data_IF_121679558805
#
_entry.id   IF_121679558805
#
_cell.length_a   1.000
_cell.length_b   1.000
_cell.length_c   1.000
_cell.angle_alpha   90.00
_cell.angle_beta   90.00
_cell.angle_gamma   90.00
#
_symmetry.space_group_name_H-M   'P 1'
#
loop_
_entity.id
_entity.type
_entity.pdbx_description
1 polymer ?
#
# COMPACT_ATOMS: atom_id res chain seq x y z
N UNK A 1 10.48 -23.76 -23.77
CA UNK A 1 10.38 -22.59 -22.73
C UNK A 1 10.57 -21.54 -23.36
N UNK A 2 10.17 -20.14 -23.63
CA UNK A 2 10.73 -19.24 -24.48
C UNK A 2 10.36 -18.04 -23.04
N UNK A 3 10.82 -17.74 -22.26
CA UNK A 3 10.57 -17.24 -21.20
C UNK A 3 10.58 -15.29 -22.18
N UNK A 4 9.52 -14.96 -22.66
CA UNK A 4 9.37 -14.07 -22.75
C UNK A 4 9.67 -12.64 -22.06
N UNK A 5 10.77 -11.75 -22.64
CA UNK A 5 11.13 -10.94 -21.35
C UNK A 5 10.02 -9.87 -21.30
N UNK A 6 8.97 -9.98 -20.53
CA UNK A 6 8.54 -8.88 -20.11
C UNK A 6 9.30 -7.91 -19.79
N UNK A 7 9.34 -6.54 -20.22
CA UNK A 7 9.96 -5.45 -19.95
C UNK A 7 8.63 -4.83 -19.42
N UNK A 8 8.23 -4.50 -17.95
CA UNK A 8 7.09 -3.75 -17.68
C UNK A 8 7.40 -2.35 -17.38
N UNK A 9 7.20 -1.47 -18.26
CA UNK A 9 8.13 -0.55 -18.27
C UNK A 9 6.62 1.14 -17.34
N UNK A 10 7.38 0.56 -16.02
CA UNK A 10 6.88 1.36 -15.20
C UNK A 10 7.24 2.61 -15.17
N UNK A 11 5.80 3.63 -16.19
CA UNK A 11 6.22 5.08 -15.79
C UNK A 11 5.75 5.74 -14.52
N UNK A 12 6.35 5.82 -13.81
CA UNK A 12 6.36 6.43 -12.45
C UNK A 12 6.13 8.30 -12.53
N UNK A 13 5.09 8.78 -12.75
CA UNK A 13 5.11 9.97 -12.22
C UNK A 13 4.66 10.00 -11.40
N UNK A 14 5.92 10.25 -10.69
CA UNK A 14 6.32 10.48 -8.90
C UNK A 14 6.20 11.64 -8.74
N UNK A 15 4.37 12.45 -8.58
CA UNK A 15 3.81 13.38 -7.99
C UNK A 15 4.10 12.81 -6.47
N UNK A 16 5.39 12.41 -6.05
CA UNK A 16 5.67 12.74 -4.70
C UNK A 16 5.44 14.14 -3.83
N UNK A 17 4.46 14.22 -3.70
CA UNK A 17 4.25 15.37 -3.00
C UNK A 17 4.63 14.82 -1.33
N UNK A 18 4.79 15.37 -0.77
CA UNK A 18 5.72 14.97 0.65
C UNK A 18 4.70 14.03 1.37
N UNK A 19 4.46 12.94 1.22
CA UNK A 19 3.86 11.86 2.26
C UNK A 19 4.71 12.31 3.63
N UNK A 20 4.08 13.38 3.72
CA UNK A 20 4.87 13.47 5.54
C UNK A 20 3.77 12.23 6.28
N UNK A 21 4.34 11.11 7.13
CA UNK A 21 3.44 10.70 7.62
C UNK A 21 3.23 11.26 9.47
N UNK A 22 3.76 12.55 9.26
CA UNK A 22 3.12 12.87 10.43
C UNK A 22 2.44 14.51 10.13
N UNK A 23 0.41 14.32 9.89
CA UNK A 23 0.10 15.64 9.93
C UNK A 23 -1.52 15.08 9.34
N UNK A 24 -2.08 14.96 9.92
CA UNK A 24 -3.90 15.55 9.34
C UNK A 24 -3.56 16.87 8.47
N UNK A 25 -2.73 17.20 7.24
CA UNK A 25 -3.26 18.25 6.21
C UNK A 25 -3.59 17.62 4.96
N UNK A 26 -4.51 17.52 4.59
CA UNK A 26 -5.39 17.97 3.47
C UNK A 26 -4.75 17.41 2.31
N UNK A 27 -4.26 16.01 2.41
CA UNK A 27 -4.18 15.73 1.49
C UNK A 27 -5.43 14.95 0.69
N UNK A 28 -5.09 15.25 -0.51
CA UNK A 28 -6.47 14.98 -1.68
C UNK A 28 -6.47 13.43 -2.01
N UNK A 29 -7.31 12.59 -1.24
CA UNK A 29 -7.21 11.58 -1.30
C UNK A 29 -7.73 11.02 -2.91
N UNK A 30 -8.18 11.50 -3.56
CA UNK A 30 -8.60 10.86 -5.46
C UNK A 30 -7.55 11.89 -6.21
N UNK A 31 -6.77 12.34 -5.16
CA UNK A 31 -5.38 12.62 -6.38
C UNK A 31 -4.54 10.90 -6.44
N UNK A 32 -4.26 10.41 -7.87
CA UNK A 32 -3.44 9.60 -8.23
C UNK A 32 -1.97 9.92 -7.53
N UNK A 33 -1.28 8.52 -6.97
CA UNK A 33 -0.05 8.58 -6.13
C UNK A 33 0.54 7.65 -7.47
N UNK A 34 -0.07 6.48 -8.16
CA UNK A 34 0.98 5.94 -8.86
C UNK A 34 0.29 5.50 -9.68
N UNK A 35 0.74 5.34 -11.35
CA UNK A 35 -0.09 4.85 -12.46
C UNK A 35 0.91 4.24 -12.37
N UNK A 36 0.27 2.62 -12.78
CA UNK A 36 0.77 1.37 -13.49
C UNK A 36 0.25 1.34 -14.73
N UNK A 37 1.31 0.89 -15.95
CA UNK A 37 1.05 0.51 -17.62
C UNK A 37 2.27 -0.69 -17.57
N UNK A 38 0.75 -1.80 -18.36
CA UNK A 38 1.94 -2.71 -19.18
C UNK A 38 1.71 -2.52 -20.12
N UNK A 39 2.70 -3.14 -21.21
CA UNK A 39 2.54 -3.01 -22.57
C UNK A 39 1.19 -3.14 -23.44
N UNK A 40 0.61 -4.17 -23.09
CA UNK A 40 -0.76 -4.39 -23.91
C UNK A 40 -1.70 -3.97 -23.21
N UNK A 41 -2.17 -3.36 -21.88
CA UNK A 41 -3.58 -2.98 -21.61
C UNK A 41 -3.44 -1.63 -20.58
N UNK A 42 -4.90 -1.65 -20.27
CA UNK A 42 -4.84 0.04 -19.40
C UNK A 42 -4.13 0.32 -18.14
N UNK A 43 -4.32 1.32 -18.02
CA UNK A 43 -3.45 2.21 -16.63
C UNK A 43 -4.35 1.57 -15.80
N UNK A 44 -3.58 1.09 -14.31
CA UNK A 44 -3.98 1.34 -13.29
C UNK A 44 -3.77 2.47 -12.28
N UNK A 45 -4.36 3.13 -11.66
CA UNK A 45 -4.41 4.38 -10.98
C UNK A 45 -4.50 3.83 -9.79
N UNK A 46 -3.48 4.43 -8.70
CA UNK A 46 -3.82 4.00 -7.49
C UNK A 46 -3.71 4.82 -6.39
N UNK A 47 -4.70 5.38 -5.74
CA UNK A 47 -5.29 6.64 -5.28
C UNK A 47 -4.49 7.22 -3.80
N UNK A 48 -3.87 8.39 -4.11
CA UNK A 48 -2.95 8.94 -2.59
C UNK A 48 -3.71 8.43 -1.37
N UNK A 49 -5.12 7.93 -1.45
CA UNK A 49 -6.12 7.86 0.26
C UNK A 49 -5.72 6.04 0.21
N UNK A 50 -5.72 5.45 -0.73
CA UNK A 50 -4.68 3.98 -0.58
C UNK A 50 -3.61 3.72 -0.45
N UNK A 51 -3.01 4.54 -1.17
CA UNK A 51 -1.38 4.56 -0.78
C UNK A 51 -1.00 4.61 0.33
N UNK A 52 -1.26 6.17 1.28
CA UNK A 52 -1.58 6.67 2.48
C UNK A 52 -1.97 5.18 3.73
N UNK A 53 -2.95 4.74 3.52
CA UNK A 53 -3.39 3.92 4.00
C UNK A 53 -2.65 2.77 4.31
N UNK A 54 -2.28 2.05 3.09
CA UNK A 54 -1.42 0.88 2.85
C UNK A 54 -0.14 1.05 4.09
N UNK A 55 0.48 2.34 3.77
CA UNK A 55 1.68 3.46 4.55
C UNK A 55 1.61 3.29 6.39
N UNK A 56 0.16 4.02 6.31
CA UNK A 56 -0.13 4.19 7.64
C UNK A 56 -0.66 2.36 8.10
N UNK A 57 -0.62 1.61 8.03
CA UNK A 57 -0.85 0.45 8.34
C UNK A 57 0.36 -0.27 8.63
N UNK A 58 1.37 -0.31 7.55
CA UNK A 58 2.47 -0.78 8.06
C UNK A 58 3.33 -0.03 9.32
N UNK A 59 3.43 1.38 9.33
CA UNK A 59 3.64 1.95 10.05
C UNK A 59 3.16 1.62 11.21
N UNK A 60 1.82 1.38 11.93
CA UNK A 60 1.42 1.38 13.13
C UNK A 60 1.57 -0.71 13.43
N UNK A 61 1.64 -1.36 12.44
CA UNK A 61 2.50 -2.71 12.88
C UNK A 61 4.21 -2.43 13.46
N UNK A 62 5.05 -1.72 12.82
CA UNK A 62 6.39 -1.63 13.12
C UNK A 62 5.95 -0.57 14.89
N UNK A 63 5.39 0.14 15.16
CA UNK A 63 4.98 1.31 15.90
C UNK A 63 4.80 0.07 17.21
N UNK A 64 4.21 -0.68 16.99
CA UNK A 64 3.70 -1.30 17.83
C UNK A 64 5.05 -2.17 18.82
N UNK A 65 5.98 -2.57 17.75
CA UNK A 65 7.21 -3.58 18.14
C UNK A 65 8.59 -2.41 18.59
N UNK A 66 8.41 -1.54 17.43
CA UNK A 66 9.75 -0.69 18.03
C UNK A 66 10.10 0.64 18.26
N UNK A 67 8.62 1.11 18.57
CA UNK A 67 8.46 2.45 19.33
C UNK A 67 8.87 2.52 21.33
N UNK A 68 8.99 1.04 21.39
CA UNK A 68 9.59 1.16 22.91
C UNK A 68 10.73 1.26 22.86
N UNK A 69 11.70 0.88 22.08
CA UNK A 69 13.14 0.25 21.58
C UNK A 69 13.85 1.55 21.04
N UNK A 70 13.68 2.53 20.37
CA UNK A 70 14.21 3.26 19.72
C UNK A 70 13.55 4.16 19.68
N UNK A 71 12.82 4.92 20.42
CA UNK A 71 12.10 6.44 20.79
C UNK A 71 11.27 6.76 19.51
N UNK A 72 10.58 8.08 19.64
CA UNK A 72 9.47 8.22 18.92
C UNK A 72 9.97 8.98 17.28
N UNK A 73 10.97 9.10 17.62
CA UNK A 73 11.78 9.64 16.31
C UNK A 73 12.73 8.92 15.04
N UNK A 74 12.52 7.37 15.67
CA UNK A 74 12.86 6.75 14.92
C UNK A 74 12.60 6.30 13.34
N UNK A 75 11.52 7.11 12.95
CA UNK A 75 10.99 7.13 11.63
C UNK A 75 12.14 8.28 10.72
N UNK A 76 12.29 9.11 11.19
CA UNK A 76 12.83 10.10 10.69
C UNK A 76 14.60 10.36 10.86
N UNK A 77 15.14 9.52 11.75
CA UNK A 77 16.20 9.61 12.31
C UNK A 77 17.20 8.57 11.20
N UNK A 78 17.99 9.68 10.99
CA UNK A 78 19.41 9.01 9.74
C UNK A 78 20.59 8.19 10.60
N UNK A 79 20.49 7.62 11.65
CA UNK A 79 20.86 7.00 12.68
C UNK A 79 20.40 5.42 12.35
N UNK A 80 19.59 5.14 11.98
CA UNK A 80 19.12 3.94 11.75
C UNK A 80 18.89 3.97 10.14
N UNK A 81 19.17 5.16 8.91
CA UNK A 81 19.58 5.03 7.39
C UNK A 81 20.16 3.63 7.21
N UNK A 82 19.67 3.30 6.09
CA UNK A 82 20.03 2.01 5.75
C UNK A 82 20.30 2.39 4.24
N UNK A 83 21.02 2.35 3.46
CA UNK A 83 21.25 2.18 2.17
C UNK A 83 20.92 4.21 1.69
N UNK A 84 20.95 4.83 2.56
CA UNK A 84 20.63 6.03 2.62
C UNK A 84 19.58 7.01 2.64
N UNK A 85 18.50 5.79 3.09
CA UNK A 85 17.47 5.83 3.27
C UNK A 85 16.77 5.76 4.64
N UNK A 86 16.03 7.01 5.38
CA UNK A 86 15.52 6.58 6.85
C UNK A 86 14.63 5.43 6.74
N UNK A 87 13.86 5.09 7.92
CA UNK A 87 12.58 4.01 8.21
C UNK A 87 11.38 4.47 7.38
N UNK A 88 11.64 6.05 7.24
CA UNK A 88 9.72 5.88 6.63
C UNK A 88 10.31 6.39 5.18
N UNK A 89 11.04 7.04 4.56
CA UNK A 89 11.61 6.57 3.17
C UNK A 89 11.64 5.22 2.43
N UNK A 90 12.35 4.25 3.53
CA UNK A 90 12.24 2.67 3.09
C UNK A 90 10.39 2.18 3.53
N UNK A 91 10.04 2.30 4.31
CA UNK A 91 8.44 1.79 4.35
C UNK A 91 7.87 2.33 3.33
N UNK A 92 8.11 3.65 2.58
CA UNK A 92 7.46 4.33 1.77
C UNK A 92 7.38 3.12 0.29
N UNK A 93 8.76 3.21 0.07
CA UNK A 93 9.24 2.05 -1.50
C UNK A 93 8.93 0.87 -0.66
N UNK A 94 8.42 -0.22 0.43
CA UNK A 94 8.27 -1.34 0.55
C UNK A 94 6.90 -1.29 0.24
N UNK A 95 6.28 0.04 0.68
CA UNK A 95 4.32 0.00 -0.19
C UNK A 95 4.08 0.01 -1.29
N UNK A 96 5.12 0.84 -2.02
CA UNK A 96 5.01 0.92 -3.31
C UNK A 96 5.32 -0.02 -4.01
N UNK A 97 6.87 -1.22 -3.63
CA UNK A 97 6.85 -2.43 -3.90
C UNK A 97 5.45 -3.40 -3.81
N UNK A 98 5.28 -2.97 -2.50
CA UNK A 98 3.91 -3.79 -2.78
C UNK A 98 2.80 -3.94 -3.57
N UNK A 99 2.51 -2.88 -3.71
CA UNK A 99 1.11 -2.25 -4.78
C UNK A 99 1.16 -3.02 -6.18
N UNK A 100 3.05 -2.81 -6.80
CA UNK A 100 3.39 -2.77 -7.72
C UNK A 100 3.38 -4.38 -7.92
N UNK A 101 3.49 -5.19 -6.90
CA UNK A 101 3.51 -6.88 -6.94
C UNK A 101 2.44 -6.86 -6.97
N UNK A 102 1.25 -6.81 -6.17
CA UNK A 102 -0.16 -7.18 -6.12
C UNK A 102 -0.52 -7.01 -7.43
N UNK A 103 -0.60 -5.39 -8.18
CA UNK A 103 -0.86 -5.38 -9.74
C UNK A 103 -0.34 -6.43 -10.91
N UNK A 104 1.17 -6.90 -10.32
CA UNK A 104 1.85 -7.63 -11.35
C UNK A 104 0.79 -9.06 -11.31
N UNK A 105 0.83 -9.60 -10.13
CA UNK A 105 0.16 -10.74 -9.35
C UNK A 105 -1.41 -10.88 -10.08
N UNK A 106 -1.99 -9.84 -9.60
CA UNK A 106 -3.50 -9.41 -10.40
C UNK A 106 -4.10 -9.30 -11.92
N UNK A 107 -3.01 -9.23 -12.26
CA UNK A 107 -2.37 -9.38 -14.07
C UNK A 107 -2.46 -10.39 -14.73
N UNK A 108 -1.50 -11.50 -13.84
CA UNK A 108 -1.33 -12.69 -14.68
C UNK A 108 -2.04 -13.95 -14.08
N UNK A 109 -2.81 -13.24 -13.16
CA UNK A 109 -4.06 -14.45 -12.10
C UNK A 109 -4.29 -15.55 -13.31
N UNK A 110 -4.96 -15.07 -14.55
CA UNK A 110 -5.38 -15.80 -15.41
C UNK A 110 -4.71 -16.71 -16.25
N UNK A 111 -2.83 -16.47 -16.16
CA UNK A 111 -2.08 -17.05 -17.36
C UNK A 111 -1.73 -18.28 -16.12
N UNK A 112 -1.92 -18.66 -14.71
CA UNK A 112 -1.78 -19.40 -13.90
C UNK A 112 -3.11 -20.34 -13.27
N UNK A 113 -4.26 -19.71 -14.08
CA UNK A 113 -5.99 -20.57 -13.63
C UNK A 113 -6.01 -20.15 -12.63
N UNK A 114 -6.01 -19.25 -11.74
CA UNK A 114 -5.97 -18.50 -10.22
C UNK A 114 -7.52 -17.93 -10.96
N UNK A 115 -8.65 -17.64 -9.66
CA UNK A 115 -9.18 -16.80 -10.34
C UNK A 115 -10.19 -16.21 -8.51
N UNK A 116 -10.19 -15.06 -8.54
CA UNK A 116 -10.94 -14.87 -7.06
C UNK A 116 -12.46 -15.06 -7.27
N UNK A 117 -12.99 -16.29 -6.60
CA UNK A 117 -14.38 -16.90 -6.11
C UNK A 117 -15.36 -15.91 -6.00
N UNK A 118 -16.29 -15.70 -6.41
CA UNK A 118 -17.61 -15.07 -5.29
C UNK A 118 -17.37 -15.63 -3.75
N UNK A 119 -17.01 -16.74 -3.15
CA UNK A 119 -16.69 -16.94 -2.30
C UNK A 119 -15.50 -16.30 -1.27
N UNK A 120 -14.18 -16.29 -2.51
CA UNK A 120 -13.20 -15.65 -1.87
C UNK A 120 -13.56 -14.42 -1.37
N UNK A 121 -14.38 -13.81 -2.70
CA UNK A 121 -14.81 -12.26 -2.48
C UNK A 121 -16.00 -11.93 -1.55
N UNK A 122 -16.32 -12.66 -0.99
CA UNK A 122 -17.78 -13.05 0.21
C UNK A 122 -16.69 -13.33 1.51
N UNK A 123 -15.58 -13.77 1.77
CA UNK A 123 -14.60 -13.70 2.82
C UNK A 123 -13.93 -12.43 2.67
N UNK A 124 -13.59 -11.69 2.13
CA UNK A 124 -12.72 -10.35 1.68
C UNK A 124 -13.69 -9.57 2.45
N UNK A 125 -14.69 -9.45 1.64
CA UNK A 125 -15.50 -8.43 2.71
C UNK A 125 -15.77 -8.60 3.89
N UNK A 126 -16.32 -9.66 4.57
CA UNK A 126 -16.07 -10.26 5.85
C UNK A 126 -14.84 -9.60 6.66
N UNK A 127 -14.25 -10.40 5.99
CA UNK A 127 -13.00 -9.72 6.86
C UNK A 127 -12.73 -8.14 6.77
N UNK A 128 -13.19 -7.46 5.93
CA UNK A 128 -12.87 -6.15 5.91
C UNK A 128 -13.83 -5.25 7.15
N UNK A 129 -15.04 -5.84 6.99
CA UNK A 129 -16.32 -5.69 7.85
C UNK A 129 -15.81 -6.01 9.57
N UNK A 130 -15.04 -7.17 9.63
CA UNK A 130 -14.42 -7.50 11.03
C UNK A 130 -13.75 -6.74 11.42
N UNK A 131 -12.08 -6.41 10.27
CA UNK A 131 -11.43 -5.11 10.83
C UNK A 131 -11.99 -3.70 11.33
N UNK A 132 -13.16 -3.28 10.38
CA UNK A 132 -13.77 -2.28 10.51
C UNK A 132 -14.89 -2.31 12.09
N UNK A 133 -14.85 -3.60 12.37
CA UNK A 133 -15.58 -2.96 13.56
C UNK A 133 -14.58 -3.50 15.18
N UNK A 134 -13.59 -3.97 14.62
CA UNK A 134 -12.73 -4.58 15.84
C UNK A 134 -11.96 -3.26 15.98
N UNK A 135 -11.87 -2.05 15.32
CA UNK A 135 -11.17 -0.85 15.42
C UNK A 135 -11.58 0.42 15.80
N UNK A 136 -11.19 1.00 16.63
CA UNK A 136 -12.00 1.97 17.07
C UNK A 136 -12.16 3.10 15.61
N UNK A 137 -12.96 4.24 15.91
CA UNK A 137 -13.01 5.07 15.30
C UNK A 137 -12.10 6.43 15.46
N UNK A 138 -11.30 6.54 15.90
CA UNK A 138 -10.72 7.09 16.11
C UNK A 138 -9.11 6.38 15.60
N UNK A 139 -8.72 5.04 15.85
CA UNK A 139 -7.76 4.32 14.79
C UNK A 139 -7.96 4.30 14.11
N UNK A 140 -9.13 4.10 13.02
CA UNK A 140 -9.67 3.67 11.74
C UNK A 140 -9.20 5.44 11.02
N UNK A 141 -9.73 6.41 11.48
CA UNK A 141 -9.14 7.61 11.42
C UNK A 141 -7.94 8.02 11.30
N UNK A 142 -7.33 7.64 11.93
CA UNK A 142 -5.70 8.25 12.06
C UNK A 142 -4.78 6.89 10.84
N UNK A 143 -5.26 6.06 10.52
CA UNK A 143 -4.83 5.17 9.55
C UNK A 143 -5.57 5.70 8.08
N UNK A 144 -6.48 6.38 8.44
CA UNK A 144 -7.56 6.54 7.03
C UNK A 144 -8.01 5.68 6.51
N UNK A 145 -8.34 4.24 7.18
CA UNK A 145 -9.12 3.30 6.80
C UNK A 145 -10.92 3.02 6.16
N UNK A 146 -10.90 2.60 5.21
CA UNK A 146 -12.16 2.73 4.51
C UNK A 146 -12.87 0.93 4.30
N UNK A 147 -13.68 0.56 4.45
CA UNK A 147 -13.81 -0.73 3.77
C UNK A 147 -13.52 -1.11 2.41
N UNK A 148 -13.64 -0.08 1.98
CA UNK A 148 -12.94 -0.48 0.22
C UNK A 148 -11.03 -0.59 0.78
N UNK A 149 -10.02 0.16 0.84
CA UNK A 149 -9.20 -0.08 1.06
C UNK A 149 -8.57 -1.34 2.25
N UNK A 150 -9.71 -1.82 2.91
CA UNK A 150 -9.23 -2.96 3.70
C UNK A 150 -9.22 -4.05 2.90
N UNK A 151 -10.70 -4.30 1.71
CA UNK A 151 -10.74 -5.04 0.86
C UNK A 151 -10.19 -5.32 0.19
N UNK A 152 -9.50 -3.88 -1.18
CA UNK A 152 -7.67 -3.83 -1.47
C UNK A 152 -6.69 -4.64 -0.68
N UNK A 153 -6.65 -4.44 0.90
CA UNK A 153 -5.76 -5.17 1.40
C UNK A 153 -5.85 -6.45 1.69
N UNK A 154 -6.49 -6.64 1.78
CA UNK A 154 -6.85 -8.17 1.42
C UNK A 154 -6.73 -9.02 0.50
N UNK A 155 -6.72 -8.29 -0.39
CA UNK A 155 -6.64 -9.27 -1.72
C UNK A 155 -5.42 -9.45 -1.89
N UNK A 156 -4.17 -8.28 -1.47
CA UNK A 156 -2.91 -8.48 -1.89
C UNK A 156 -2.31 -9.45 -1.55
#
# INVERSE_FOLDING_TARGET
MRFKKFAAIILMSTMIGTMSLSGCGGVNKDAVAITMTSDDKDAIEVTMGYANFAARIQQAGYDSVFASYYGDDYWTNDSYAKDGKNMQESIKDSVLESIETQYLLEKHMSDYGVEITEEDQAAIKKAAEQFMSDNSKAALKEVGATQEYVCLLYTS
#
